data_IF_944169316021
#
_entry.id   IF_944169316021
#
_cell.length_a   1.000
_cell.length_b   1.000
_cell.length_c   1.000
_cell.angle_alpha   90.00
_cell.angle_beta   90.00
_cell.angle_gamma   90.00
#
_symmetry.space_group_name_H-M   'P 1'
#
loop_
_entity.id
_entity.type
_entity.pdbx_description
1 polymer ?
#
# COMPACT_ATOMS: atom_id res chain seq x y z
N UNK A 1 -2.02 -15.77 -15.81
CA UNK A 1 -1.19 -14.46 -14.69
C UNK A 1 -1.47 -13.35 -14.01
N UNK A 2 -1.20 -13.46 -12.64
CA UNK A 2 -1.79 -12.41 -12.03
C UNK A 2 -1.99 -11.12 -12.36
N UNK A 3 -2.98 -10.00 -12.39
CA UNK A 3 -3.14 -9.22 -12.86
C UNK A 3 -2.72 -8.05 -11.83
N UNK A 4 -1.44 -7.35 -12.19
CA UNK A 4 -1.24 -5.85 -11.31
C UNK A 4 -1.62 -5.17 -11.61
N UNK A 5 -2.32 -4.28 -10.71
CA UNK A 5 -2.95 -2.63 -10.88
C UNK A 5 -2.59 -1.90 -9.91
N UNK A 6 -2.68 -0.76 -9.60
CA UNK A 6 -2.50 0.59 -8.66
C UNK A 6 -3.56 0.47 -7.88
N UNK A 7 -3.08 0.75 -6.52
CA UNK A 7 -4.10 0.79 -5.19
C UNK A 7 -5.29 1.67 -5.77
N UNK A 8 -6.35 1.56 -5.48
CA UNK A 8 -7.30 2.28 -5.80
C UNK A 8 -7.16 3.50 -5.01
N UNK A 9 -7.57 4.87 -5.73
CA UNK A 9 -7.82 5.98 -4.72
C UNK A 9 -8.67 6.17 -3.47
N UNK A 10 -9.41 5.53 -3.69
CA UNK A 10 -10.02 5.69 -2.46
C UNK A 10 -9.49 4.95 -1.35
N UNK A 11 -8.96 3.93 -1.53
CA UNK A 11 -7.83 3.35 -0.21
C UNK A 11 -6.68 4.23 -0.49
N UNK A 12 -6.66 5.07 -1.36
CA UNK A 12 -5.05 5.79 -0.95
C UNK A 12 -5.28 6.62 0.00
N UNK A 13 -6.54 7.28 -0.22
CA UNK A 13 -7.02 7.97 0.36
C UNK A 13 -7.33 8.36 2.01
N UNK A 14 -8.05 7.10 2.62
CA UNK A 14 -8.01 6.29 3.91
C UNK A 14 -7.01 5.86 4.60
N UNK A 15 -5.92 5.65 3.68
CA UNK A 15 -4.30 5.25 4.12
C UNK A 15 -3.79 7.03 4.18
N UNK A 16 -3.84 7.75 3.65
CA UNK A 16 -3.02 9.40 3.95
C UNK A 16 -3.67 10.08 5.41
N UNK A 17 -5.01 9.65 5.29
CA UNK A 17 -5.64 10.65 6.46
C UNK A 17 -5.53 9.58 7.65
N UNK A 18 -4.36 8.54 7.96
CA UNK A 18 -3.90 8.14 9.28
C UNK A 18 -2.26 8.29 9.47
N UNK A 19 -1.51 8.39 7.90
CA UNK A 19 -0.26 9.00 7.99
C UNK A 19 0.05 10.01 8.55
N UNK A 20 1.19 10.51 9.10
CA UNK A 20 1.63 11.75 9.56
C UNK A 20 1.80 12.43 8.51
N UNK A 21 2.77 11.64 7.65
CA UNK A 21 3.61 12.38 6.56
C UNK A 21 3.38 11.77 5.41
N UNK A 22 1.68 12.87 4.78
CA UNK A 22 1.50 12.18 2.64
C UNK A 22 2.56 12.67 1.73
N UNK A 23 2.99 13.57 1.78
CA UNK A 23 3.79 13.33 0.85
C UNK A 23 4.33 12.15 0.44
N UNK A 24 5.40 11.80 2.32
CA UNK A 24 6.12 10.57 1.44
C UNK A 24 4.97 8.61 1.55
N UNK A 25 3.48 9.32 1.75
CA UNK A 25 3.11 8.02 1.76
C UNK A 25 2.54 7.95 0.16
N UNK A 26 2.35 9.43 -0.43
CA UNK A 26 2.41 9.45 -2.03
C UNK A 26 3.53 9.15 -2.85
N UNK A 27 4.78 9.21 -2.15
CA UNK A 27 5.41 8.51 -2.90
C UNK A 27 6.07 7.17 -2.91
N UNK A 28 5.05 6.65 -1.55
CA UNK A 28 5.19 5.13 -1.41
C UNK A 28 4.51 4.34 -2.71
N UNK A 29 2.90 4.99 -2.60
CA UNK A 29 2.69 4.08 -3.41
C UNK A 29 3.10 3.60 -5.05
N UNK A 30 3.63 4.25 -5.24
CA UNK A 30 5.11 3.78 -6.46
C UNK A 30 5.14 2.76 -6.27
N UNK A 31 5.57 2.19 -5.21
CA UNK A 31 6.17 0.46 -4.55
C UNK A 31 5.38 -0.16 -4.20
N UNK A 32 3.80 0.01 -4.27
CA UNK A 32 2.78 -0.83 -3.99
C UNK A 32 1.57 -0.83 -5.21
N UNK A 33 1.24 -2.54 -4.97
CA UNK A 33 0.65 -2.67 -6.39
C UNK A 33 -0.36 -4.22 -5.60
N UNK A 34 -1.62 -4.02 -5.83
CA UNK A 34 -2.49 -5.05 -5.72
C UNK A 34 -2.85 -5.95 -6.80
N UNK A 35 -2.48 -6.90 -6.57
CA UNK A 35 -2.40 -8.10 -7.29
C UNK A 35 -3.50 -9.36 -7.06
N UNK A 36 -4.28 -9.14 -7.85
CA UNK A 36 -5.81 -10.01 -8.10
C UNK A 36 -4.79 -11.58 -8.45
N UNK A 37 -5.40 -12.83 -7.71
CA UNK A 37 -4.94 -14.41 -7.93
C UNK A 37 -6.29 -14.45 -8.28
N UNK A 38 -5.87 -15.65 -8.82
CA UNK A 38 -6.88 -16.64 -9.95
C UNK A 38 -8.12 -17.53 -8.94
N UNK A 39 -8.04 -17.02 -7.65
CA UNK A 39 -9.13 -17.51 -6.53
C UNK A 39 -10.14 -16.05 -6.18
N UNK A 40 -9.77 -14.93 -6.81
CA UNK A 40 -10.57 -13.72 -6.75
C UNK A 40 -9.62 -12.78 -5.36
N UNK A 41 -8.99 -13.21 -4.76
CA UNK A 41 -8.42 -12.99 -3.85
C UNK A 41 -7.45 -11.66 -4.27
N UNK A 42 -7.47 -10.84 -3.43
CA UNK A 42 -6.67 -9.68 -3.66
C UNK A 42 -5.27 -9.32 -3.12
N UNK A 43 -4.20 -9.71 -2.86
CA UNK A 43 -2.95 -9.21 -2.23
C UNK A 43 -2.17 -7.87 -2.51
N UNK A 44 -1.57 -7.16 -1.62
CA UNK A 44 -0.89 -6.37 -1.68
C UNK A 44 0.41 -6.58 -2.02
N UNK A 45 1.21 -5.99 -2.96
CA UNK A 45 2.45 -6.34 -3.23
C UNK A 45 3.22 -5.19 -3.20
N UNK A 46 4.59 -5.58 -2.62
CA UNK A 46 5.43 -4.48 -2.31
C UNK A 46 6.88 -4.24 -2.67
N UNK A 47 7.06 -3.50 -3.70
CA UNK A 47 8.53 -3.77 -4.24
C UNK A 47 9.34 -2.63 -3.61
N UNK A 48 10.23 -2.65 -2.50
CA UNK A 48 11.32 -1.81 -1.95
C UNK A 48 11.82 -0.96 -2.24
N UNK A 49 12.08 0.09 -2.05
CA UNK A 49 13.27 1.27 -2.62
C UNK A 49 14.06 0.94 -2.10
N UNK A 50 14.80 1.52 -2.63
CA UNK A 50 16.66 1.55 -2.09
C UNK A 50 16.75 1.75 -0.45
N UNK A 51 17.89 0.90 0.29
CA UNK A 51 17.22 0.38 1.75
C UNK A 51 18.29 1.50 1.94
N UNK A 52 18.88 2.50 1.44
CA UNK A 52 19.66 3.87 2.33
C UNK A 52 18.64 4.78 2.57
N UNK A 53 17.19 4.73 1.93
CA UNK A 53 16.17 5.62 2.22
C UNK A 53 15.29 4.61 3.55
N UNK A 54 15.73 4.56 4.68
CA UNK A 54 14.82 3.65 5.53
C UNK A 54 13.32 4.37 5.79
N UNK A 55 13.32 6.01 6.04
CA UNK A 55 12.05 6.30 5.85
C UNK A 55 10.96 6.24 5.06
N UNK A 56 11.67 6.41 3.61
CA UNK A 56 10.71 5.87 2.40
C UNK A 56 10.55 4.15 2.76
N UNK A 57 11.17 3.00 3.19
CA UNK A 57 10.81 1.73 3.32
C UNK A 57 10.11 1.99 4.10
N UNK A 58 9.92 2.35 5.49
CA UNK A 58 8.90 2.09 6.40
C UNK A 58 7.97 3.00 6.51
N UNK A 59 7.58 3.48 5.39
CA UNK A 59 6.12 4.04 4.82
C UNK A 59 5.71 3.29 4.18
N UNK A 60 6.33 2.61 3.25
CA UNK A 60 6.10 1.36 2.24
C UNK A 60 5.57 0.16 2.78
N UNK A 61 5.92 -0.06 4.08
CA UNK A 61 5.57 -1.17 5.04
C UNK A 61 3.90 -0.65 5.78
N UNK A 62 4.48 0.83 6.10
CA UNK A 62 3.00 0.90 6.75
C UNK A 62 1.81 1.21 6.00
N UNK A 63 1.92 1.69 5.11
CA UNK A 63 0.82 2.13 3.66
C UNK A 63 0.79 0.46 3.03
N UNK A 64 1.48 -0.37 3.11
CA UNK A 64 1.18 -1.78 2.42
C UNK A 64 0.51 -2.50 3.88
N UNK A 65 0.67 -2.44 5.24
CA UNK A 65 0.30 -2.52 6.00
C UNK A 65 -1.67 -2.03 6.15
N UNK A 66 -1.69 -0.96 6.33
CA UNK A 66 -3.04 0.04 5.98
C UNK A 66 -3.61 -0.75 5.24
N UNK A 67 -3.06 -0.47 3.60
CA UNK A 67 -3.81 -1.17 2.19
C UNK A 67 -4.80 -2.37 2.73
N UNK A 68 -3.63 -3.67 3.29
CA UNK A 68 -4.09 -4.82 3.55
C UNK A 68 -5.38 -4.86 4.56
N UNK A 69 -5.24 -3.98 5.54
CA UNK A 69 -6.59 -3.91 6.78
C UNK A 69 -7.50 -3.81 5.75
N UNK A 70 -7.44 -2.28 5.39
CA UNK A 70 -8.98 -1.58 4.56
C UNK A 70 -9.47 -3.11 3.55
N UNK A 71 -8.69 -3.59 2.84
CA UNK A 71 -8.83 -4.89 2.09
C UNK A 71 -9.47 -5.84 2.69
N UNK A 72 -9.21 -6.18 3.99
CA UNK A 72 -9.91 -7.50 4.86
C UNK A 72 -11.07 -6.77 5.49
N UNK A 73 -11.42 -5.30 5.26
CA UNK A 73 -12.13 -4.67 5.87
C UNK A 73 -12.11 -3.91 7.25
N UNK A 74 -10.97 -4.27 8.06
CA UNK A 74 -10.44 -4.27 9.24
C UNK A 74 -10.45 -2.44 9.36
N UNK A 75 -10.64 -2.40 10.48
CA UNK A 75 -10.01 -1.12 10.92
C UNK A 75 -9.36 -0.05 10.55
N UNK A 76 -8.55 0.53 10.44
CA UNK A 76 -6.97 1.33 10.77
C UNK A 76 -6.96 2.11 11.85
N UNK A 77 -6.76 2.72 13.11
CA UNK A 77 -6.70 3.32 13.91
C UNK A 77 -5.96 4.32 13.78
#
# INVERSE_FOLDING_TARGET
>A
MPIEREVPEEIKRKVLEKVSNKSLAEMAFKYIKLVEKEDGSLWVKEELPDTNNHALMFMVLACVNYTQRILRGEEIE
#
